data_IF_646493817584
#
_entry.id   IF_646493817584
#
_cell.length_a   1.000
_cell.length_b   1.000
_cell.length_c   1.000
_cell.angle_alpha   90.00
_cell.angle_beta   90.00
_cell.angle_gamma   90.00
#
_symmetry.space_group_name_H-M   'P 1'
#
loop_
_entity.id
_entity.type
_entity.pdbx_description
1 polymer ?
#
# COMPACT_ATOMS: atom_id res chain seq x y z
N UNK A 1 -10.32 -8.65 -8.46
CA UNK A 1 -9.45 -8.33 -7.86
C UNK A 1 -8.36 -8.82 -8.87
N UNK A 2 -8.30 -8.39 -9.82
CA UNK A 2 -6.74 -8.23 -11.22
C UNK A 2 -6.17 -6.79 -11.58
N UNK A 3 -6.28 -6.13 -11.58
CA UNK A 3 -5.81 -4.67 -12.12
C UNK A 3 -4.26 -3.95 -11.18
N UNK A 4 -4.49 -4.75 -9.83
CA UNK A 4 -3.21 -3.84 -8.61
C UNK A 4 -2.19 -4.63 -9.40
N UNK A 5 -2.20 -6.00 -9.01
CA UNK A 5 -0.94 -6.41 -9.66
C UNK A 5 -0.76 -6.45 -11.46
N UNK A 6 -1.42 -6.28 -12.38
CA UNK A 6 -0.53 -6.01 -13.47
C UNK A 6 -0.27 -4.70 -13.72
N UNK A 7 -0.52 -3.42 -13.11
CA UNK A 7 -0.16 -2.02 -12.89
C UNK A 7 1.32 -2.25 -12.39
N UNK A 8 1.39 -3.41 -11.13
CA UNK A 8 2.50 -3.69 -10.56
C UNK A 8 3.69 -4.48 -11.72
N UNK A 9 3.30 -5.20 -12.15
CA UNK A 9 3.93 -5.96 -13.09
C UNK A 9 4.92 -5.09 -14.75
N UNK A 10 3.20 -4.32 -14.95
CA UNK A 10 3.73 -3.32 -15.93
C UNK A 10 4.51 -2.55 -15.76
N UNK A 11 4.89 -2.25 -14.73
CA UNK A 11 5.82 -0.91 -14.14
C UNK A 11 7.29 -1.91 -13.88
N UNK A 12 7.09 -2.68 -14.12
CA UNK A 12 8.65 -4.01 -13.34
C UNK A 12 9.36 -3.66 -15.03
N UNK A 13 8.60 -4.09 -15.69
CA UNK A 13 8.68 -4.47 -16.86
C UNK A 13 9.56 -3.33 -17.99
N UNK A 14 7.97 -2.25 -17.45
CA UNK A 14 9.04 -0.68 -18.15
C UNK A 14 10.23 -0.54 -17.68
N UNK A 15 10.19 -0.61 -16.33
CA UNK A 15 11.72 -0.33 -15.55
C UNK A 15 13.01 -1.24 -16.19
N UNK A 16 12.68 -2.43 -16.48
CA UNK A 16 13.60 -3.56 -16.77
C UNK A 16 14.25 -3.23 -18.68
N UNK A 17 13.19 -2.49 -19.25
CA UNK A 17 13.68 -2.48 -20.38
C UNK A 17 13.97 -1.18 -20.88
N UNK A 18 13.51 -0.51 -19.70
CA UNK A 18 14.18 0.94 -20.17
C UNK A 18 15.86 1.10 -19.44
N UNK A 19 15.74 0.47 -18.44
CA UNK A 19 17.10 0.01 -17.93
C UNK A 19 18.17 -0.61 -19.24
N UNK A 20 18.01 -1.52 -19.39
CA UNK A 20 18.95 -2.66 -20.71
C UNK A 20 18.89 -1.24 -21.98
N UNK A 21 17.88 -0.50 -22.48
CA UNK A 21 18.01 0.80 -23.59
C UNK A 21 18.69 1.62 -22.77
N UNK A 22 18.89 2.29 -21.73
CA UNK A 22 19.83 2.60 -21.64
C UNK A 22 21.63 2.00 -21.04
N UNK A 23 21.74 0.85 -20.83
CA UNK A 23 22.69 0.61 -21.09
C UNK A 23 23.67 0.23 -22.03
N UNK A 24 22.57 -0.10 -23.58
CA UNK A 24 22.96 -0.43 -24.02
C UNK A 24 23.42 0.95 -25.00
N UNK A 25 22.70 1.74 -24.65
CA UNK A 25 23.15 3.27 -25.38
C UNK A 25 24.02 3.58 -24.90
N UNK A 26 24.83 3.43 -23.22
CA UNK A 26 25.70 4.25 -22.59
C UNK A 26 26.89 2.79 -23.80
N UNK A 27 26.52 1.59 -23.57
CA UNK A 27 27.93 1.15 -24.30
C UNK A 27 28.19 1.32 -25.30
N UNK A 28 27.18 2.10 -26.90
CA UNK A 28 27.27 2.54 -27.58
C UNK A 28 28.03 3.86 -27.83
N UNK A 29 28.58 4.19 -26.90
CA UNK A 29 28.84 5.79 -26.50
C UNK A 29 27.86 6.90 -27.09
N UNK A 30 26.26 6.60 -27.00
CA UNK A 30 25.29 7.45 -27.54
C UNK A 30 25.48 8.63 -26.73
N UNK A 31 25.08 9.42 -27.23
CA UNK A 31 25.11 10.78 -26.80
C UNK A 31 24.00 11.06 -25.88
N UNK A 32 23.76 12.11 -24.66
CA UNK A 32 22.83 12.22 -24.29
C UNK A 32 21.50 12.56 -24.49
N UNK A 33 21.43 13.37 -25.65
CA UNK A 33 20.42 13.22 -26.17
C UNK A 33 19.71 12.30 -27.10
N UNK A 34 20.50 11.45 -27.58
CA UNK A 34 20.52 10.53 -27.97
C UNK A 34 19.69 8.83 -26.93
N UNK A 35 20.29 8.65 -26.18
CA UNK A 35 20.27 8.35 -25.02
C UNK A 35 18.77 8.40 -24.88
N UNK A 36 17.90 9.97 -24.32
CA UNK A 36 16.61 9.94 -24.29
C UNK A 36 15.69 9.74 -24.78
N UNK A 37 16.47 10.21 -26.73
CA UNK A 37 14.96 10.11 -27.59
C UNK A 37 14.90 8.31 -27.83
N UNK A 38 16.28 7.70 -27.39
CA UNK A 38 16.27 6.14 -27.38
C UNK A 38 15.24 5.55 -26.37
N UNK A 39 15.18 6.55 -25.25
CA UNK A 39 14.34 5.98 -23.99
C UNK A 39 12.81 6.40 -24.07
N UNK A 40 12.70 7.37 -24.86
CA UNK A 40 11.36 7.98 -25.36
C UNK A 40 10.40 6.87 -26.21
N UNK A 41 11.04 6.14 -27.49
CA UNK A 41 10.93 5.26 -28.21
C UNK A 41 10.43 3.68 -27.44
N UNK A 42 11.20 3.65 -26.85
CA UNK A 42 10.86 1.98 -25.76
C UNK A 42 9.80 2.32 -24.78
N UNK A 43 9.66 3.93 -24.67
CA UNK A 43 8.51 3.92 -23.33
C UNK A 43 7.29 4.31 -24.46
N UNK A 44 7.18 4.51 -25.61
CA UNK A 44 5.95 4.52 -26.81
C UNK A 44 5.63 3.03 -26.92
N UNK A 45 6.85 2.02 -27.83
CA UNK A 45 6.87 0.75 -27.68
C UNK A 45 6.25 0.36 -27.29
N UNK A 46 6.59 0.24 -25.90
CA UNK A 46 5.87 -0.73 -24.65
C UNK A 46 4.71 -0.56 -24.32
N UNK A 47 3.96 1.13 -24.39
CA UNK A 47 2.82 1.34 -23.83
C UNK A 47 2.37 0.96 -25.28
N UNK A 48 2.18 1.01 -26.62
CA UNK A 48 1.43 0.98 -27.78
C UNK A 48 1.54 -0.70 -27.85
N UNK A 49 2.43 -1.64 -27.59
CA UNK A 49 2.50 -2.95 -27.95
C UNK A 49 1.63 -3.80 -26.74
N UNK A 50 1.47 -3.19 -25.73
CA UNK A 50 0.54 -3.56 -24.48
C UNK A 50 -0.89 -4.04 -25.14
N UNK A 51 -1.31 -2.91 -25.85
CA UNK A 51 -2.52 -3.45 -26.26
C UNK A 51 -2.77 -4.39 -27.36
N UNK A 52 -1.67 -4.39 -28.08
CA UNK A 52 -1.80 -5.65 -29.29
C UNK A 52 -1.53 -6.69 -28.95
N UNK A 53 -0.59 -6.97 -27.59
CA UNK A 53 -0.26 -7.87 -27.25
C UNK A 53 -1.17 -8.99 -26.25
N UNK A 54 -1.92 -7.62 -25.68
CA UNK A 54 -3.20 -8.28 -24.92
C UNK A 54 -4.09 -8.97 -26.08
N UNK A 55 -4.65 -8.55 -26.97
CA UNK A 55 -5.48 -8.38 -28.23
C UNK A 55 -4.94 -9.85 -29.03
N UNK A 56 -3.64 -9.58 -29.31
CA UNK A 56 -3.20 -11.04 -29.95
C UNK A 56 -2.95 -12.29 -29.02
N UNK A 57 -2.74 -12.24 -27.91
CA UNK A 57 -2.21 -13.23 -26.84
C UNK A 57 -3.85 -14.02 -26.34
N UNK A 58 -4.91 -12.63 -25.76
CA UNK A 58 -6.33 -13.38 -26.00
C UNK A 58 -7.53 -14.26 -27.32
N UNK A 59 -6.38 -13.61 -28.54
CA UNK A 59 -6.92 -14.20 -29.51
C UNK A 59 -6.50 -15.34 -29.83
N UNK A 60 -5.39 -15.78 -29.71
CA UNK A 60 -4.36 -17.10 -29.70
C UNK A 60 -4.62 -18.07 -28.14
N UNK A 61 -5.43 -17.80 -27.42
CA UNK A 61 -6.01 -18.37 -26.32
C UNK A 61 -7.45 -18.95 -26.55
N UNK A 62 -7.99 -18.05 -27.77
CA UNK A 62 -9.06 -18.60 -28.04
C UNK A 62 -9.01 -19.63 -29.28
N UNK A 63 -8.38 -19.79 -30.33
CA UNK A 63 -8.16 -20.78 -30.90
C UNK A 63 -7.17 -21.52 -31.03
N UNK A 64 -6.65 -21.82 -29.93
CA UNK A 64 -5.38 -23.10 -29.65
C UNK A 64 -6.41 -23.45 -27.97
N UNK A 65 -6.88 -24.06 -27.83
CA UNK A 65 -7.50 -24.83 -26.68
C UNK A 65 -6.38 -26.12 -26.57
N UNK A 66 -5.58 -25.47 -24.90
CA UNK A 66 -4.71 -26.28 -23.94
C UNK A 66 -3.32 -26.30 -24.04
N UNK A 67 -2.66 -26.18 -22.99
CA UNK A 67 -2.07 -26.40 -22.38
C UNK A 67 -0.44 -25.51 -22.12
N UNK A 68 -0.56 -24.24 -21.45
CA UNK A 68 0.81 -23.24 -21.46
C UNK A 68 2.19 -24.15 -20.38
N UNK A 69 2.93 -24.36 -21.00
CA UNK A 69 4.23 -24.70 -19.74
C UNK A 69 5.00 -23.10 -20.08
N UNK A 70 4.66 -22.08 -19.66
CA UNK A 70 5.97 -21.08 -19.63
C UNK A 70 5.25 -20.18 -19.06
N UNK A 71 4.27 -20.05 -18.08
CA UNK A 71 3.83 -19.37 -17.12
C UNK A 71 4.07 -19.38 -15.66
N UNK A 72 5.01 -20.62 -15.75
CA UNK A 72 4.94 -21.27 -13.93
C UNK A 72 6.65 -20.45 -13.33
N UNK A 73 7.52 -20.10 -14.60
CA UNK A 73 8.70 -19.23 -14.01
C UNK A 73 8.68 -18.01 -13.60
N UNK A 74 7.67 -17.12 -13.89
CA UNK A 74 7.03 -15.93 -13.34
C UNK A 74 5.95 -16.04 -12.47
N UNK A 75 4.87 -16.63 -12.54
CA UNK A 75 4.30 -17.04 -11.35
C UNK A 75 4.53 -17.62 -9.79
N UNK A 76 6.19 -18.56 -10.04
CA UNK A 76 6.53 -18.80 -8.83
C UNK A 76 7.04 -17.99 -8.35
N UNK A 77 7.93 -16.97 -8.76
CA UNK A 77 8.54 -15.64 -8.58
C UNK A 77 7.89 -14.91 -8.07
N UNK A 78 6.57 -14.73 -8.23
CA UNK A 78 5.54 -13.31 -7.84
C UNK A 78 4.96 -14.44 -6.50
N UNK A 79 4.44 -15.68 -6.46
CA UNK A 79 4.03 -16.16 -5.40
C UNK A 79 5.11 -16.03 -4.77
N UNK A 80 6.35 -16.96 -4.56
CA UNK A 80 7.58 -16.20 -3.79
C UNK A 80 7.34 -14.97 -3.09
N UNK A 81 7.95 -14.33 -3.82
CA UNK A 81 8.03 -13.06 -3.19
C UNK A 81 6.30 -12.30 -2.52
N UNK A 82 5.08 -12.98 -2.60
CA UNK A 82 4.20 -12.44 -1.86
C UNK A 82 4.00 -13.48 -0.37
N UNK A 83 4.43 -14.77 -0.76
CA UNK A 83 5.06 -15.93 0.10
C UNK A 83 5.69 -14.90 1.31
N UNK A 84 6.52 -14.25 0.79
CA UNK A 84 7.47 -14.00 1.84
C UNK A 84 7.97 -12.43 2.51
N UNK A 85 6.73 -11.70 1.79
CA UNK A 85 6.28 -10.28 2.17
C UNK A 85 5.28 -10.87 3.20
N UNK A 86 4.15 -11.40 2.84
CA UNK A 86 3.47 -11.92 4.18
C UNK A 86 4.16 -13.04 5.34
N UNK A 87 5.18 -13.74 5.08
CA UNK A 87 5.73 -14.13 5.92
C UNK A 87 6.64 -13.18 6.92
N UNK A 88 7.03 -12.18 6.09
CA UNK A 88 7.21 -11.35 7.19
C UNK A 88 6.49 -10.44 7.89
N UNK A 89 5.83 -10.23 7.70
CA UNK A 89 4.15 -9.77 8.37
C UNK A 89 3.77 -10.81 9.67
N UNK A 90 3.66 -12.19 9.31
CA UNK A 90 3.68 -12.35 10.03
C UNK A 90 4.74 -13.04 11.56
N UNK A 91 5.96 -13.15 10.58
CA UNK A 91 6.86 -12.84 11.78
C UNK A 91 6.97 -11.34 12.71
N UNK A 92 6.75 -10.30 12.17
CA UNK A 92 6.82 -8.95 13.23
C UNK A 92 5.81 -8.91 13.86
N UNK A 93 4.22 -9.87 13.12
CA UNK A 93 3.29 -9.52 14.50
C UNK A 93 3.57 -10.90 15.36
N UNK A 94 4.10 -11.86 15.53
CA UNK A 94 4.08 -12.73 16.17
C UNK A 94 5.32 -12.35 17.88
N UNK A 95 6.62 -11.28 16.97
CA UNK A 95 7.06 -11.10 18.17
C UNK A 95 6.93 -9.78 18.66
N UNK A 96 5.62 -9.49 18.80
CA UNK A 96 4.38 -8.61 19.25
C UNK A 96 3.81 -9.06 19.96
N UNK A 97 3.27 -10.52 19.47
CA UNK A 97 2.30 -10.96 20.69
C UNK A 97 3.35 -11.22 21.51
N UNK A 98 4.87 -12.09 21.38
CA UNK A 98 5.60 -12.15 22.59
C UNK A 98 5.90 -11.52 23.34
N UNK A 99 6.35 -10.22 22.91
CA UNK A 99 6.45 -8.94 23.77
C UNK A 99 5.11 -8.68 24.81
N UNK A 100 4.15 -8.50 23.77
CA UNK A 100 2.79 -8.77 24.65
C UNK A 100 2.69 -9.44 25.93
N UNK A 101 2.77 -10.71 25.63
CA UNK A 101 2.48 -12.23 26.47
C UNK A 101 3.84 -11.88 27.84
N UNK A 102 4.95 -11.91 27.39
CA UNK A 102 6.17 -11.29 28.65
C UNK A 102 5.81 -9.93 28.91
N UNK A 103 4.66 -9.20 29.13
CA UNK A 103 4.74 -7.73 29.75
C UNK A 103 3.34 -8.53 30.54
N UNK A 104 2.46 -9.41 30.53
CA UNK A 104 1.55 -10.14 31.33
C UNK A 104 0.19 -9.41 30.41
N UNK A 105 0.33 -8.80 28.68
CA UNK A 105 -0.67 -8.35 28.26
C UNK A 105 -1.56 -8.99 27.40
N UNK A 106 -2.75 -9.97 27.56
CA UNK A 106 -3.27 -10.28 26.38
C UNK A 106 -3.46 -9.71 25.25
N UNK A 107 -2.99 -10.27 24.07
CA UNK A 107 -2.79 -9.57 22.72
C UNK A 107 -3.61 -10.72 21.52
N UNK A 108 -4.08 -10.25 20.30
CA UNK A 108 -4.72 -10.86 19.84
C UNK A 108 -4.37 -10.52 18.44
N UNK A 109 -4.33 -11.41 17.20
CA UNK A 109 -3.74 -10.71 15.84
C UNK A 109 -5.47 -10.90 14.72
N UNK A 110 -5.90 -9.85 14.67
CA UNK A 110 -6.69 -9.43 13.40
C UNK A 110 -6.25 -9.13 11.81
N UNK A 111 -7.08 -9.87 11.35
CA UNK A 111 -7.09 -9.76 9.65
C UNK A 111 -8.48 -9.89 9.58
N UNK A 112 -8.40 -8.64 8.42
CA UNK A 112 -9.54 -8.93 7.40
C UNK A 112 -8.97 -9.09 6.02
N UNK A 113 -9.68 -10.14 5.83
CA UNK A 113 -9.26 -11.24 4.41
C UNK A 113 -10.54 -10.13 3.34
N UNK A 114 -9.91 -9.92 2.02
CA UNK A 114 -10.95 -9.19 1.52
C UNK A 114 -11.34 -7.74 1.75
N UNK A 115 -10.25 -6.94 1.59
CA UNK A 115 -10.01 -4.94 1.89
C UNK A 115 -9.18 -4.83 0.56
N UNK A 116 -9.77 -4.35 -0.20
CA UNK A 116 -9.51 -4.00 -1.80
C UNK A 116 -8.34 -2.26 -1.01
N UNK A 117 -9.13 -1.59 -0.35
CA UNK A 117 -8.96 -0.45 0.85
C UNK A 117 -8.30 -0.76 2.63
N UNK A 118 -6.93 -0.27 2.54
CA UNK A 118 -6.31 -0.39 3.96
C UNK A 118 -6.64 0.49 4.82
N UNK A 119 -7.17 1.62 4.60
CA UNK A 119 -7.94 2.54 5.41
C UNK A 119 -9.46 2.38 6.12
N UNK A 120 -10.56 1.95 5.14
CA UNK A 120 -11.80 1.81 5.16
C UNK A 120 -11.21 0.05 5.76
N UNK A 121 -10.52 -0.84 5.95
CA UNK A 121 -10.07 -2.31 7.13
C UNK A 121 -10.10 -1.51 8.24
N UNK A 122 -9.38 -0.54 8.89
CA UNK A 122 -8.89 -0.19 9.85
C UNK A 122 -10.22 0.33 10.43
N UNK A 123 -10.79 1.62 9.96
CA UNK A 123 -11.97 1.96 10.17
C UNK A 123 -12.99 0.67 10.64
N UNK A 124 -12.93 -0.40 9.88
CA UNK A 124 -14.18 -1.69 10.08
C UNK A 124 -13.47 -2.22 11.18
N UNK A 125 -12.56 -2.77 11.45
CA UNK A 125 -12.19 -2.98 12.72
C UNK A 125 -12.12 -2.19 13.88
N UNK A 126 -11.73 -0.92 14.01
CA UNK A 126 -12.83 -0.13 15.30
C UNK A 126 -13.75 -0.50 15.49
N UNK A 127 -14.95 -0.47 14.13
CA UNK A 127 -16.15 -0.67 14.59
C UNK A 127 -16.46 -2.04 15.23
N UNK A 128 -16.45 -3.17 14.39
CA UNK A 128 -16.14 -4.58 14.77
C UNK A 128 -16.01 -4.82 16.40
N UNK A 129 -14.92 -4.81 16.52
CA UNK A 129 -14.37 -4.90 17.56
C UNK A 129 -15.00 -3.91 18.93
N UNK A 130 -14.95 -2.40 18.44
CA UNK A 130 -15.49 -1.83 19.33
C UNK A 130 -14.06 -1.26 20.34
N UNK A 131 -12.93 -1.18 19.14
CA UNK A 131 -12.19 -0.27 20.03
C UNK A 131 -12.19 0.79 20.58
N UNK A 132 -11.55 1.19 21.57
CA UNK A 132 -12.06 2.52 22.66
C UNK A 132 -10.98 3.08 22.37
N UNK A 133 -9.47 2.95 22.16
CA UNK A 133 -8.19 2.96 21.85
C UNK A 133 -7.57 2.77 21.29
N UNK A 134 -7.06 3.32 19.93
CA UNK A 134 -6.02 3.28 18.24
C UNK A 134 -4.82 3.97 18.92
N UNK A 135 -3.55 3.32 18.70
CA UNK A 135 -2.45 3.97 18.21
C UNK A 135 -1.95 3.82 17.09
N UNK A 136 -1.87 4.72 15.87
CA UNK A 136 -1.18 4.71 14.87
C UNK A 136 -0.16 5.94 14.52
N UNK A 137 0.63 5.44 13.02
CA UNK A 137 1.22 6.61 12.26
C UNK A 137 0.91 7.36 11.70
N UNK A 138 1.91 8.31 11.69
CA UNK A 138 1.50 9.93 11.55
C UNK A 138 1.62 10.31 10.32
N UNK A 139 2.79 9.59 9.55
CA UNK A 139 3.54 9.54 8.20
C UNK A 139 3.38 8.42 7.22
N UNK A 140 3.73 8.46 6.21
CA UNK A 140 4.10 7.52 5.42
C UNK A 140 5.27 7.68 5.37
N UNK A 141 5.92 6.42 4.96
CA UNK A 141 7.21 6.40 4.75
C UNK A 141 8.26 7.21 3.49
N UNK A 142 7.59 7.88 2.94
CA UNK A 142 8.59 8.93 1.97
C UNK A 142 8.62 10.29 3.00
N UNK A 143 7.85 10.80 3.72
CA UNK A 143 7.55 11.98 4.57
C UNK A 143 8.09 12.19 6.14
N UNK A 144 8.65 11.08 5.76
CA UNK A 144 9.82 10.77 7.43
C UNK A 144 10.84 12.26 7.76
N UNK A 145 9.75 13.46 8.57
CA UNK A 145 10.97 14.54 8.80
C UNK A 145 10.67 14.11 10.04
N UNK A 146 11.85 15.20 11.18
CA UNK A 146 11.54 15.06 12.62
C UNK A 146 10.79 16.38 12.95
N UNK A 147 10.73 17.41 12.09
CA UNK A 147 9.62 18.67 12.60
C UNK A 147 8.34 18.44 11.52
N UNK A 148 7.53 17.29 11.97
CA UNK A 148 6.28 17.17 11.84
C UNK A 148 5.50 17.74 12.86
N UNK A 149 4.55 18.60 12.40
CA UNK A 149 3.00 19.10 13.07
C UNK A 149 1.96 18.39 12.66
N UNK A 150 1.56 17.66 11.78
CA UNK A 150 0.25 17.09 11.42
C UNK A 150 0.65 15.90 10.90
N UNK A 151 -0.58 15.50 10.59
CA UNK A 151 -0.95 14.07 9.59
C UNK A 151 -0.09 14.67 8.02
N UNK A 152 0.88 13.58 7.96
CA UNK A 152 1.44 13.22 6.31
C UNK A 152 0.69 11.88 5.79
N UNK A 153 0.48 11.04 6.73
CA UNK A 153 -0.38 9.76 6.03
C UNK A 153 -1.62 9.83 5.58
N UNK A 154 -2.04 9.73 4.44
CA UNK A 154 -3.65 9.49 3.40
C UNK A 154 -4.03 8.73 4.60
N UNK A 155 -3.35 7.62 5.28
CA UNK A 155 -4.45 6.39 5.87
C UNK A 155 -4.93 7.20 7.27
N UNK A 156 -3.63 7.66 8.06
CA UNK A 156 -3.56 8.51 9.21
C UNK A 156 -5.30 9.64 9.01
N UNK A 157 -4.48 10.78 8.28
CA UNK A 157 -5.83 11.54 7.85
C UNK A 157 -7.48 10.26 7.58
N UNK A 158 -8.03 10.17 6.96
CA UNK A 158 -8.74 8.62 6.65
C UNK A 158 -8.97 8.31 7.87
N UNK A 159 -8.39 7.70 8.68
CA UNK A 159 -8.86 6.61 9.80
C UNK A 159 -9.60 8.40 11.28
N UNK A 160 -8.63 9.08 11.21
CA UNK A 160 -8.61 10.67 11.96
C UNK A 160 -10.48 11.39 11.74
N UNK A 161 -10.45 11.45 10.63
CA UNK A 161 -11.74 11.50 9.90
C UNK A 161 -13.08 10.50 9.99
N UNK A 162 -12.67 9.46 9.46
CA UNK A 162 -13.60 8.20 9.65
C UNK A 162 -14.05 7.25 10.73
N UNK A 163 -12.92 7.82 11.96
CA UNK A 163 -13.42 6.59 12.83
C UNK A 163 -14.51 7.02 13.51
N UNK A 164 -15.11 6.14 14.05
CA UNK A 164 -15.84 6.68 15.00
C UNK A 164 -15.95 7.40 16.15
N UNK A 165 -16.71 8.55 16.87
CA UNK A 165 -16.17 9.26 17.46
C UNK A 165 -15.91 8.85 19.22
N UNK A 166 -16.31 7.47 19.47
CA UNK A 166 -15.69 6.62 20.77
C UNK A 166 -14.19 6.37 20.56
N UNK A 167 -14.12 6.15 19.66
CA UNK A 167 -12.72 5.88 19.67
C UNK A 167 -11.23 6.75 19.60
N UNK A 168 -10.68 6.88 20.29
CA UNK A 168 -9.86 7.90 20.60
C UNK A 168 -8.29 7.84 19.75
N UNK A 169 -7.42 8.43 19.23
CA UNK A 169 -6.55 8.18 18.45
C UNK A 169 -5.57 8.83 18.52
N UNK A 170 -4.38 7.96 18.79
CA UNK A 170 -3.18 8.75 19.17
C UNK A 170 -2.24 8.64 17.53
N UNK A 171 -1.81 9.53 17.14
CA UNK A 171 -0.44 9.55 15.91
C UNK A 171 0.71 9.80 16.44
N UNK A 172 1.30 9.03 16.22
CA UNK A 172 3.05 8.74 16.46
C UNK A 172 3.45 8.61 15.29
N UNK A 173 4.53 9.05 15.34
CA UNK A 173 6.12 9.06 14.82
C UNK A 173 7.42 9.83 15.27
N UNK A 174 8.19 8.66 15.07
CA UNK A 174 9.45 8.41 15.60
C UNK A 174 9.65 8.63 17.34
N UNK A 175 8.60 7.98 18.15
CA UNK A 175 8.53 8.02 19.77
C UNK A 175 7.65 9.43 19.64
N UNK A 176 7.65 10.59 18.87
CA UNK A 176 6.77 11.64 19.07
C UNK A 176 5.17 11.53 19.18
N UNK A 177 4.76 12.53 19.91
CA UNK A 177 3.05 12.39 20.18
C UNK A 177 2.93 13.69 18.68
N UNK A 178 2.29 13.05 17.75
CA UNK A 178 2.21 14.37 16.56
C UNK A 178 0.79 14.54 17.00
N UNK A 179 -0.48 13.84 17.11
CA UNK A 179 -1.81 14.37 16.96
C UNK A 179 -2.77 13.39 17.93
N UNK A 180 -3.78 14.11 18.56
CA UNK A 180 -4.39 12.89 19.16
C UNK A 180 -5.83 13.66 18.90
N UNK A 181 -6.97 12.65 18.61
CA UNK A 181 -8.53 12.57 18.17
C UNK A 181 -8.54 12.06 19.75
N UNK A 182 -8.90 13.31 20.15
CA UNK A 182 -10.10 13.30 21.84
C UNK A 182 -11.49 13.81 21.37
N UNK A 183 -12.56 12.62 22.40
CA UNK A 183 -13.65 13.33 22.16
C UNK A 183 -13.91 15.18 22.19
N UNK A 184 -14.29 15.63 21.70
CA UNK A 184 -14.38 17.29 21.94
C UNK A 184 -16.30 16.68 22.52
N UNK A 185 -16.20 16.32 23.73
CA UNK A 185 -17.33 17.64 24.65
C UNK A 185 -16.79 18.86 24.01
N UNK A 186 -17.70 19.27 22.71
CA UNK A 186 -18.28 20.77 23.31
C UNK A 186 -19.27 20.79 23.82
N UNK A 187 -18.85 21.39 25.02
CA UNK A 187 -19.91 21.83 25.82
C UNK A 187 -20.72 22.87 24.58
N UNK A 188 -21.85 22.20 24.05
CA UNK A 188 -22.63 22.86 23.64
C UNK A 188 -23.12 24.06 24.73
N UNK A 189 -22.57 25.31 24.93
CA UNK A 189 -23.10 26.81 25.86
C UNK A 189 -24.68 26.91 25.10
N UNK A 190 -24.55 26.89 23.80
CA UNK A 190 -26.08 27.15 23.28
C UNK A 190 -27.16 26.09 23.67
N UNK A 191 -26.64 24.85 23.91
CA UNK A 191 -27.99 24.00 23.96
C UNK A 191 -28.73 23.82 25.32
N UNK A 192 -27.79 24.95 26.56
CA UNK A 192 -28.21 24.78 27.97
C UNK A 192 -28.99 26.23 28.40
N UNK A 193 -29.25 26.57 27.21
CA UNK A 193 -29.99 28.16 26.99
C UNK A 193 -31.49 28.60 26.31
N UNK A 194 -32.10 27.10 25.97
CA UNK A 194 -32.91 26.72 25.59
C UNK A 194 -33.99 26.11 26.32
N UNK A 195 -33.72 25.60 27.58
CA UNK A 195 -34.35 24.78 28.51
C UNK A 195 -34.40 25.58 30.20
N UNK A 196 -34.90 27.25 29.87
CA UNK A 196 -35.63 27.64 30.89
C UNK A 196 -36.26 28.73 30.81
#
# INVERSE_FOLDING_TARGET
MHTKSLAILKKQLIRRNMVKSAKESIKQKASKSEIYENLKVVFIEMDSTQDVSIILQTLSQLILGANFLESAAGEHRVQEHRENEEQGMRNILNDYLIICRRMGVEAEKLHIIDKDCIEKGIVELICKHNIKKLVMGAASDKYHSRRMTDLRSRKAIYVRENAPAYCHIQFICNGYLIHTRYKGCSFDLNTMLNIY
#
